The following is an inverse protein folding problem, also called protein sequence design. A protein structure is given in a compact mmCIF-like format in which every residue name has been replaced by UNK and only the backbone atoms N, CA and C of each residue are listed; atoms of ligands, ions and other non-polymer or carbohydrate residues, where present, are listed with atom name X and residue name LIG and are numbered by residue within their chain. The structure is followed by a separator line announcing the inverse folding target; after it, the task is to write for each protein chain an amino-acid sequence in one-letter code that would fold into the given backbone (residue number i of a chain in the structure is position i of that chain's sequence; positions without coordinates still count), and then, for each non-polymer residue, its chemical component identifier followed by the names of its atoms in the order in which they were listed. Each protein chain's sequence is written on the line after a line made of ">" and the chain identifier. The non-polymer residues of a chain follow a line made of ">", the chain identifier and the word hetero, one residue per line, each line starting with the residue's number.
data_IF_308801206791
#
_entry.id   IF_308801206791
#
_cell.length_a   1.000
_cell.length_b   1.000
_cell.length_c   1.000
_cell.angle_alpha   90.00
_cell.angle_beta   90.00
_cell.angle_gamma   90.00
#
_symmetry.space_group_name_H-M   'P 1'
#
loop_
_entity.id
_entity.type
_entity.pdbx_description
1 polymer ?
#
# COMPACT_ATOMS: atom_id res chain seq x y z
N UNK A 1 -5.77 -23.06 -14.17
CA UNK A 1 -5.60 -21.46 -13.20
C UNK A 1 -3.95 -20.61 -13.69
N UNK A 2 -4.49 -19.32 -14.06
CA UNK A 2 -3.45 -18.51 -13.84
C UNK A 2 -2.73 -18.44 -12.62
N UNK A 3 -1.43 -18.81 -12.38
CA UNK A 3 -0.50 -18.84 -11.35
C UNK A 3 -0.03 -16.93 -11.62
N UNK A 4 -0.24 -16.27 -10.31
CA UNK A 4 0.51 -15.32 -9.88
C UNK A 4 2.21 -15.26 -10.13
N UNK A 5 2.84 -14.47 -10.78
CA UNK A 5 3.92 -14.46 -10.99
C UNK A 5 4.54 -14.56 -9.94
N UNK A 6 6.01 -15.03 -9.55
CA UNK A 6 6.87 -14.93 -8.16
C UNK A 6 8.05 -14.32 -8.31
N UNK A 7 8.22 -12.90 -8.62
CA UNK A 7 9.80 -12.12 -9.16
C UNK A 7 10.41 -12.13 -7.77
N UNK A 8 11.73 -12.00 -7.63
CA UNK A 8 12.74 -11.19 -7.00
C UNK A 8 13.39 -9.93 -7.29
N UNK A 9 13.35 -9.00 -6.38
CA UNK A 9 14.03 -7.72 -6.51
C UNK A 9 15.15 -7.57 -6.55
N UNK A 10 15.68 -8.48 -6.10
CA UNK A 10 17.54 -8.77 -6.50
C UNK A 10 17.56 -8.74 -7.96
N UNK A 11 17.46 -9.44 -8.65
CA UNK A 11 17.26 -9.93 -10.12
C UNK A 11 17.42 -8.49 -10.67
N UNK A 12 16.42 -7.89 -10.17
CA UNK A 12 16.85 -6.13 -10.81
C UNK A 12 17.92 -5.54 -9.77
N UNK A 13 17.65 -5.51 -9.06
CA UNK A 13 18.33 -4.23 -8.27
C UNK A 13 20.16 -4.57 -8.98
N UNK A 14 20.29 -6.52 -8.43
CA UNK A 14 21.84 -6.26 -8.24
C UNK A 14 22.34 -7.77 -9.76
N UNK A 15 21.11 -8.12 -10.21
CA UNK A 15 21.48 -8.70 -11.46
C UNK A 15 22.18 -8.38 -13.11
N UNK A 16 22.59 -9.24 -13.50
CA UNK A 16 23.06 -8.43 -14.59
C UNK A 16 22.02 -7.93 -15.64
N UNK A 17 22.50 -7.44 -17.06
CA UNK A 17 21.54 -7.13 -17.65
C UNK A 17 20.90 -8.42 -18.63
N UNK A 18 21.10 -9.31 -18.44
CA UNK A 18 19.63 -10.27 -19.14
C UNK A 18 18.86 -11.01 -17.99
N UNK A 19 19.45 -10.88 -16.67
CA UNK A 19 18.57 -11.06 -15.29
C UNK A 19 17.42 -9.99 -15.41
N UNK A 20 17.90 -8.95 -15.80
CA UNK A 20 17.00 -7.41 -15.33
C UNK A 20 16.35 -7.71 -16.33
N UNK A 21 16.34 -7.85 -17.48
CA UNK A 21 15.78 -7.62 -18.60
C UNK A 21 14.41 -8.81 -18.50
N UNK A 22 14.89 -10.14 -17.69
CA UNK A 22 13.82 -11.16 -17.80
C UNK A 22 12.59 -10.48 -16.50
N UNK A 23 13.65 -9.69 -15.45
CA UNK A 23 12.58 -9.15 -15.11
C UNK A 23 11.31 -8.47 -15.13
N UNK A 24 11.77 -7.60 -15.66
CA UNK A 24 10.87 -6.62 -16.46
C UNK A 24 10.13 -7.24 -17.55
N UNK A 25 10.36 -8.02 -18.74
CA UNK A 25 10.13 -8.96 -19.11
C UNK A 25 8.31 -9.73 -18.85
N UNK A 26 9.10 -10.32 -17.28
CA UNK A 26 7.98 -11.04 -16.31
C UNK A 26 7.68 -10.42 -15.57
N UNK A 27 7.70 -8.83 -14.80
CA UNK A 27 6.73 -8.06 -14.35
C UNK A 27 5.72 -7.41 -15.46
N UNK A 28 5.94 -7.47 -16.47
CA UNK A 28 5.41 -6.76 -17.94
C UNK A 28 3.96 -7.42 -17.39
N UNK A 29 4.68 -8.64 -18.42
CA UNK A 29 3.70 -10.43 -18.31
C UNK A 29 2.43 -10.32 -17.72
N UNK A 30 3.06 -10.27 -15.97
CA UNK A 30 2.32 -10.63 -14.96
C UNK A 30 1.47 -9.28 -14.61
N UNK A 31 1.36 -8.37 -14.88
CA UNK A 31 0.39 -7.20 -15.14
C UNK A 31 -0.72 -7.41 -16.47
N UNK A 32 0.25 -7.46 -17.21
CA UNK A 32 -0.76 -7.47 -18.39
C UNK A 32 -1.62 -8.56 -18.98
N UNK A 33 -1.05 -9.49 -18.25
CA UNK A 33 -2.18 -10.77 -18.34
C UNK A 33 -3.24 -11.53 -17.14
N UNK A 34 -2.47 -10.91 -15.75
CA UNK A 34 -3.18 -11.42 -14.54
C UNK A 34 -3.48 -9.91 -13.61
N UNK A 35 -3.07 -9.24 -14.19
CA UNK A 35 -2.93 -7.41 -12.83
C UNK A 35 -2.34 -7.60 -11.80
N UNK A 36 -1.41 -8.63 -11.27
CA UNK A 36 -0.76 -9.01 -10.02
C UNK A 36 0.30 -9.94 -10.13
N UNK A 37 1.58 -9.25 -9.58
CA UNK A 37 2.63 -9.95 -9.08
C UNK A 37 2.85 -10.35 -7.28
N UNK A 38 3.73 -11.26 -7.26
CA UNK A 38 4.65 -11.57 -6.02
C UNK A 38 5.61 -11.53 -5.99
N UNK A 39 6.21 -10.21 -5.17
CA UNK A 39 7.32 -10.11 -4.77
C UNK A 39 8.50 -10.11 -3.80
N UNK A 40 9.11 -11.07 -3.91
CA UNK A 40 9.92 -11.35 -3.06
C UNK A 40 11.47 -10.78 -3.15
N UNK A 41 12.24 -10.53 -1.63
CA UNK A 41 13.43 -9.72 -1.81
C UNK A 41 13.42 -8.35 -1.59
N UNK A 42 12.14 -7.71 -1.25
CA UNK A 42 11.64 -6.00 -1.30
C UNK A 42 12.34 -5.71 0.20
N UNK A 43 13.16 -5.81 0.58
CA UNK A 43 14.34 -4.97 1.90
C UNK A 43 13.41 -4.90 2.76
N UNK A 44 12.00 -5.20 2.90
CA UNK A 44 11.48 -5.63 4.41
C UNK A 44 12.11 -6.86 4.60
N UNK A 45 12.64 -6.84 6.01
CA UNK A 45 12.80 -7.95 6.68
C UNK A 45 11.37 -8.35 7.75
N UNK A 46 11.62 -9.83 7.91
CA UNK A 46 10.56 -10.22 8.35
C UNK A 46 10.14 -9.77 9.94
N UNK A 47 11.10 -9.56 10.52
CA UNK A 47 11.14 -8.61 11.82
C UNK A 47 10.40 -7.25 11.95
N UNK A 48 10.83 -6.22 11.20
CA UNK A 48 9.66 -5.09 10.92
C UNK A 48 8.78 -5.41 10.07
N UNK A 49 8.43 -6.68 9.48
CA UNK A 49 7.07 -6.79 8.94
C UNK A 49 6.07 -7.09 9.82
N UNK A 50 7.00 -8.40 10.96
CA UNK A 50 5.86 -9.30 12.25
C UNK A 50 5.64 -7.25 13.22
N UNK A 51 6.57 -6.72 13.28
CA UNK A 51 6.50 -5.05 14.15
C UNK A 51 5.09 -4.55 13.43
N UNK A 52 5.53 -4.37 12.20
CA UNK A 52 3.98 -3.46 11.26
C UNK A 52 2.88 -4.50 11.92
N UNK A 53 2.95 -5.56 11.80
CA UNK A 53 1.12 -6.19 11.96
C UNK A 53 1.17 -6.05 13.46
N UNK A 54 1.77 -6.25 14.13
CA UNK A 54 1.44 -6.11 15.75
C UNK A 54 1.17 -4.70 16.13
N UNK A 55 1.72 -3.50 15.43
CA UNK A 55 1.36 -2.26 15.41
C UNK A 55 0.20 -1.82 14.91
N UNK A 56 -0.15 -2.22 13.90
CA UNK A 56 -1.64 -2.23 12.69
C UNK A 56 -2.71 -3.15 14.04
N UNK A 57 -2.29 -3.94 14.00
CA UNK A 57 -3.38 -4.80 14.77
C UNK A 57 -3.54 -3.99 16.29
N UNK A 58 -2.73 -3.60 17.04
CA UNK A 58 -2.69 -2.88 18.17
C UNK A 58 -3.88 -1.72 17.93
N UNK A 59 -3.62 -1.00 17.13
CA UNK A 59 -4.79 0.29 16.75
C UNK A 59 -5.97 0.02 16.35
N UNK A 60 -5.90 -1.26 15.70
CA UNK A 60 -7.13 -1.79 15.30
C UNK A 60 -8.22 -2.52 16.29
N UNK A 61 -7.55 -2.61 17.37
CA UNK A 61 -8.44 -2.91 18.50
C UNK A 61 -8.59 -1.91 19.48
N UNK A 62 -8.01 -0.63 19.35
CA UNK A 62 -8.72 0.94 19.99
C UNK A 62 -9.80 0.96 20.26
N UNK A 63 -10.57 1.86 21.04
CA UNK A 63 -11.98 2.08 20.84
C UNK A 63 -12.04 2.75 19.84
N UNK A 64 -13.22 2.83 18.94
CA UNK A 64 -13.22 3.90 18.15
C UNK A 64 -13.57 5.59 18.00
N UNK A 65 -13.39 5.69 19.80
CA UNK A 65 -13.54 7.26 20.35
C UNK A 65 -12.01 7.51 20.59
N UNK A 66 -11.01 6.37 20.44
CA UNK A 66 -9.70 7.25 20.26
C UNK A 66 -8.98 6.94 18.80
N UNK A 67 -9.67 5.48 17.85
CA UNK A 67 -9.65 5.58 16.70
C UNK A 67 -9.55 7.11 16.09
N UNK A 68 -10.94 7.48 16.06
CA UNK A 68 -11.33 8.73 15.81
C UNK A 68 -10.50 10.12 15.76
N UNK A 69 -9.63 10.15 17.03
CA UNK A 69 -8.76 11.65 16.92
C UNK A 69 -7.86 11.01 15.86
N UNK A 70 -8.07 9.90 15.19
CA UNK A 70 -7.08 9.95 14.08
C UNK A 70 -7.75 10.74 12.56
N UNK A 71 -8.78 10.88 12.65
CA UNK A 71 -9.03 11.28 11.75
C UNK A 71 -8.72 12.68 11.42
N UNK A 72 -7.42 12.26 9.42
CA UNK A 72 -7.45 14.36 9.40
C UNK A 72 -8.37 14.44 8.54
N UNK A 73 -8.78 15.67 8.91
CA UNK A 73 -9.94 16.31 7.97
C UNK A 73 -9.28 16.43 6.58
N UNK A 74 -10.05 17.21 5.70
CA UNK A 74 -9.64 18.04 4.26
C UNK A 74 -8.65 16.92 3.76
N UNK A 75 -8.07 15.54 4.22
CA UNK A 75 -7.22 15.16 2.78
C UNK A 75 -8.41 14.03 2.22
N UNK A 76 -9.17 13.75 2.51
CA UNK A 76 -10.51 12.75 1.63
C UNK A 76 -9.78 11.12 2.11
N UNK A 77 -9.75 11.28 2.94
CA UNK A 77 -9.20 9.92 3.41
C UNK A 77 -8.10 9.70 3.57
N UNK A 78 -7.14 10.25 2.42
CA UNK A 78 -5.97 10.38 2.30
C UNK A 78 -4.60 9.91 2.96
N UNK A 79 -5.19 10.21 4.30
CA UNK A 79 -4.26 10.00 5.54
C UNK A 79 -4.85 9.90 6.91
N UNK A 80 -4.27 9.23 7.88
CA UNK A 80 -4.49 8.98 8.92
C UNK A 80 -5.80 7.99 8.82
N UNK A 81 -6.83 7.70 9.99
CA UNK A 81 -7.77 6.71 9.59
C UNK A 81 -9.13 7.16 9.26
N UNK A 82 -9.24 5.97 8.40
CA UNK A 82 -10.83 5.61 8.19
C UNK A 82 -11.64 4.90 8.65
N UNK A 83 -13.10 5.59 8.90
CA UNK A 83 -13.63 4.53 9.66
C UNK A 83 -14.40 3.85 8.43
N UNK A 84 -15.22 2.77 9.09
CA UNK A 84 -16.14 1.96 8.87
C UNK A 84 -17.26 2.86 7.33
N UNK A 85 -18.09 2.52 6.57
CA UNK A 85 -18.48 3.35 6.03
C UNK A 85 -18.71 4.86 5.32
N UNK A 86 -17.04 4.79 5.80
CA UNK A 86 -16.84 6.33 5.05
C UNK A 86 -16.87 6.42 3.77
N UNK A 87 -16.20 5.47 3.17
CA UNK A 87 -15.92 4.83 1.95
C UNK A 87 -17.03 4.06 1.09
N UNK A 88 -17.01 4.57 -0.23
CA UNK A 88 -18.36 3.82 -0.80
C UNK A 88 -18.22 3.69 -2.06
N UNK A 89 -18.15 2.51 -2.78
CA UNK A 89 -18.40 2.82 -4.22
C UNK A 89 -18.84 3.05 -5.30
N UNK A 90 -18.24 3.80 -6.16
CA UNK A 90 -18.89 4.87 -7.22
C UNK A 90 -20.04 4.11 -7.54
N UNK A 91 -21.20 5.85 -7.13
CA UNK A 91 -22.42 5.29 -7.60
C UNK A 91 -23.35 4.03 -6.69
N UNK A 92 -22.60 4.15 -5.48
CA UNK A 92 -23.96 2.66 -4.64
C UNK A 92 -23.64 4.00 -2.92
N UNK A 93 -24.45 3.82 -2.78
CA UNK A 93 -25.33 4.59 -1.06
C UNK A 93 -24.98 3.97 0.02
N UNK A 94 -24.25 2.56 -0.20
CA UNK A 94 -23.71 1.50 0.98
C UNK A 94 -22.40 1.60 1.26
N UNK A 95 -21.77 2.14 2.20
CA UNK A 95 -20.20 2.02 2.96
C UNK A 95 -19.75 1.07 3.24
N UNK A 96 -18.57 1.27 2.51
CA UNK A 96 -17.68 -0.08 2.74
C UNK A 96 -17.21 -0.73 4.07
N UNK A 97 -17.78 -2.01 4.49
CA UNK A 97 -17.21 -2.72 5.37
C UNK A 97 -15.94 -2.87 5.84
N UNK A 98 -15.01 -1.64 5.87
CA UNK A 98 -13.59 -1.62 5.76
C UNK A 98 -13.55 -0.97 6.44
N UNK A 99 -12.22 -0.58 7.71
CA UNK A 99 -11.54 0.45 8.11
C UNK A 99 -9.97 0.26 7.89
N UNK A 100 -9.58 1.52 7.82
CA UNK A 100 -7.95 1.56 7.27
C UNK A 100 -7.43 2.43 7.82
N UNK A 101 -6.05 2.57 7.58
CA UNK A 101 -5.27 3.48 7.96
C UNK A 101 -3.84 3.68 6.75
N UNK A 102 -4.37 5.14 6.67
CA UNK A 102 -3.06 5.46 4.97
C UNK A 102 -1.96 6.28 6.15
N UNK A 103 -0.87 6.20 5.78
CA UNK A 103 0.42 6.97 6.53
C UNK A 103 1.17 7.12 4.55
N UNK A 104 1.91 7.74 4.54
CA UNK A 104 2.53 8.65 3.38
C UNK A 104 4.58 8.37 3.78
N UNK A 105 4.96 8.97 3.04
CA UNK A 105 6.24 9.14 3.27
C UNK A 105 6.37 10.59 3.96
N UNK A 106 6.95 10.67 4.86
CA UNK A 106 7.06 11.85 5.61
C UNK A 106 8.37 12.31 4.87
N UNK A 107 8.17 13.64 4.33
CA UNK A 107 8.84 15.04 3.38
C UNK A 107 9.28 16.00 4.60
N UNK A 108 10.34 15.96 4.85
CA UNK A 108 10.69 16.84 5.87
C UNK A 108 11.63 18.37 4.73
N UNK A 109 11.23 19.46 4.85
CA UNK A 109 11.72 20.49 3.97
C UNK A 109 11.74 20.20 2.43
N UNK A 110 11.37 19.30 1.69
CA UNK A 110 11.89 19.39 0.50
C UNK A 110 10.13 20.01 -0.10
N UNK A 111 10.12 21.43 -0.53
CA UNK A 111 8.98 21.87 -1.22
C UNK A 111 8.61 21.97 -2.46
N UNK A 112 9.52 20.82 -3.27
CA UNK A 112 9.11 20.16 -4.54
C UNK A 112 8.07 19.09 -4.45
N UNK A 113 8.85 18.12 -3.57
CA UNK A 113 7.68 17.37 -3.25
C UNK A 113 6.39 17.60 -1.90
N UNK A 114 5.34 17.93 -3.40
CA UNK A 114 3.95 18.38 -2.80
C UNK A 114 3.56 16.68 -2.44
N UNK A 115 3.21 16.18 -1.37
CA UNK A 115 2.56 14.91 -1.01
C UNK A 115 1.45 14.63 -2.16
N UNK A 116 1.08 13.72 -3.17
CA UNK A 116 0.62 14.00 -4.06
C UNK A 116 -1.06 13.93 -3.32
N UNK A 117 -1.39 15.64 -3.78
CA UNK A 117 -3.32 15.50 -3.87
C UNK A 117 -3.61 14.14 -4.79
N UNK A 118 -4.36 13.27 -4.13
CA UNK A 118 -5.43 12.48 -5.05
C UNK A 118 -6.14 13.64 -5.97
N UNK A 119 -6.23 13.70 -6.82
CA UNK A 119 -6.64 14.55 -7.31
C UNK A 119 -8.15 14.37 -7.44
N UNK A 120 -9.07 15.35 -6.74
CA UNK A 120 -10.44 15.12 -6.60
C UNK A 120 -10.60 15.72 -8.28
#
# INVERSE_FOLDING_TARGET
>A
MKNIPHLNLNDFLSGDSKTKNEFIEQLGKGFSEIGFIAIKGHLLDDRTKDELYTEVKSFFNLSDEVKSKYIIKGLASQRGFTPFGKESAKGKNIGDLKEFWHFGQYVKDEPKLKIGRAHV
#
